data_IF_919466188875
#
_entry.id   IF_919466188875
#
_cell.length_a   1.000
_cell.length_b   1.000
_cell.length_c   1.000
_cell.angle_alpha   90.00
_cell.angle_beta   90.00
_cell.angle_gamma   90.00
#
_symmetry.space_group_name_H-M   'P 1'
#
loop_
_entity.id
_entity.type
_entity.pdbx_description
1 polymer ?
#
# COMPACT_ATOMS: atom_id res chain seq x y z
N UNK A 1 -28.51 -38.69 68.92
CA UNK A 1 -28.84 -36.87 68.07
C UNK A 1 -27.81 -37.06 67.94
N UNK A 2 -28.27 -36.93 65.98
CA UNK A 2 -28.09 -35.35 65.71
C UNK A 2 -27.08 -34.27 65.53
N UNK A 3 -26.47 -33.67 64.30
CA UNK A 3 -27.20 -34.17 63.06
C UNK A 3 -25.82 -33.80 61.62
N UNK A 4 -26.59 -34.45 60.51
CA UNK A 4 -25.22 -33.78 59.23
C UNK A 4 -25.35 -32.58 59.17
N UNK A 5 -24.54 -31.85 58.66
CA UNK A 5 -24.01 -30.36 57.31
C UNK A 5 -23.37 -30.73 56.00
N UNK A 6 -23.66 -31.34 54.95
CA UNK A 6 -23.04 -31.07 53.91
C UNK A 6 -22.40 -29.82 53.53
N UNK A 7 -21.70 -29.40 52.90
CA UNK A 7 -21.42 -28.34 51.94
C UNK A 7 -20.37 -28.40 50.99
N UNK A 8 -21.03 -28.94 50.04
CA UNK A 8 -20.57 -29.01 48.62
C UNK A 8 -20.01 -27.14 48.36
N UNK A 9 -18.69 -26.95 47.81
CA UNK A 9 -18.28 -26.34 47.13
C UNK A 9 -18.09 -26.40 45.55
N UNK A 10 -19.32 -25.97 45.03
CA UNK A 10 -19.34 -25.95 43.68
C UNK A 10 -18.45 -24.38 43.58
N UNK A 11 -16.99 -24.89 42.44
CA UNK A 11 -16.38 -24.07 41.93
C UNK A 11 -16.73 -24.21 40.53
N UNK A 12 -17.62 -22.92 40.10
CA UNK A 12 -17.88 -22.35 38.93
C UNK A 12 -17.00 -21.79 37.50
N UNK A 13 -16.52 -22.69 36.91
CA UNK A 13 -15.42 -22.31 36.39
C UNK A 13 -16.30 -21.41 34.92
N UNK A 14 -15.66 -20.23 34.85
CA UNK A 14 -16.52 -19.47 33.90
C UNK A 14 -15.73 -19.35 32.94
N UNK A 15 -16.23 -19.84 31.50
CA UNK A 15 -15.51 -19.73 29.98
C UNK A 15 -15.63 -18.70 30.01
N UNK A 16 -14.69 -17.78 29.76
CA UNK A 16 -14.57 -16.60 28.89
C UNK A 16 -14.50 -16.88 27.28
N UNK A 17 -15.30 -16.94 26.95
CA UNK A 17 -15.44 -16.82 24.99
C UNK A 17 -14.72 -15.45 24.55
N UNK A 18 -13.65 -15.69 24.45
CA UNK A 18 -13.12 -14.33 23.62
C UNK A 18 -13.49 -14.38 22.45
N UNK A 19 -14.16 -13.68 21.59
CA UNK A 19 -15.07 -13.39 20.45
C UNK A 19 -13.29 -12.93 19.99
N UNK A 20 -13.16 -13.67 18.87
CA UNK A 20 -12.05 -13.35 17.88
C UNK A 20 -12.84 -12.54 16.67
N UNK A 21 -12.42 -11.35 16.50
CA UNK A 21 -12.83 -10.74 15.45
C UNK A 21 -11.76 -11.44 13.84
N UNK A 22 -12.99 -12.35 13.02
CA UNK A 22 -12.54 -12.48 11.86
C UNK A 22 -12.58 -11.28 10.71
N UNK A 23 -11.37 -10.80 10.16
CA UNK A 23 -11.37 -9.63 9.16
C UNK A 23 -12.29 -10.75 7.91
N UNK A 24 -13.03 -10.07 7.59
CA UNK A 24 -13.84 -11.07 6.44
C UNK A 24 -13.21 -10.49 5.23
N UNK A 25 -13.13 -11.06 4.30
CA UNK A 25 -11.96 -11.28 2.91
C UNK A 25 -12.74 -10.67 2.08
N UNK A 26 -14.14 -10.53 1.83
CA UNK A 26 -15.09 -9.65 1.73
C UNK A 26 -14.61 -7.85 1.75
N UNK A 27 -13.82 -7.65 2.67
CA UNK A 27 -13.16 -6.13 2.68
C UNK A 27 -11.73 -6.16 2.36
N UNK A 28 -11.23 -7.15 1.50
CA UNK A 28 -10.00 -6.84 1.24
C UNK A 28 -9.82 -6.15 0.06
N UNK A 29 -9.31 -5.28 -0.50
CA UNK A 29 -8.70 -4.27 -1.59
C UNK A 29 -8.43 -5.02 -2.49
N UNK A 30 -8.33 -5.22 -4.05
CA UNK A 30 -7.75 -5.30 -5.42
C UNK A 30 -6.40 -5.00 -4.94
N UNK A 31 -5.70 -5.49 -5.84
CA UNK A 31 -4.03 -5.47 -5.21
C UNK A 31 -3.44 -3.76 -5.73
N UNK A 32 -4.03 -3.37 -7.35
CA UNK A 32 -3.83 -2.11 -7.92
C UNK A 32 -4.41 -0.37 -6.91
N UNK A 33 -5.34 -1.01 -5.86
CA UNK A 33 -5.53 -0.41 -4.99
C UNK A 33 -4.67 -0.06 -3.64
N UNK A 34 -4.55 -1.59 -3.34
CA UNK A 34 -3.86 -2.03 -1.61
C UNK A 34 -2.02 -1.06 -2.38
N UNK A 35 -1.50 -0.95 -3.12
CA UNK A 35 -0.21 -1.33 -3.44
C UNK A 35 -0.22 0.24 -5.30
N UNK A 36 0.44 1.10 -5.04
CA UNK A 36 0.03 2.46 -6.07
C UNK A 36 1.43 2.50 -6.14
N UNK A 37 2.38 2.52 -7.41
CA UNK A 37 3.48 3.50 -7.43
C UNK A 37 3.05 4.64 -8.53
N UNK A 38 4.27 5.66 -8.41
CA UNK A 38 4.21 6.51 -9.25
C UNK A 38 5.98 7.26 -9.14
N UNK A 39 6.41 8.30 -10.54
CA UNK A 39 7.52 8.32 -10.57
C UNK A 39 7.51 10.28 -10.54
N UNK A 40 7.98 10.64 -9.98
CA UNK A 40 8.79 12.12 -9.72
C UNK A 40 9.77 12.29 -9.89
N UNK A 41 10.44 13.42 -10.80
CA UNK A 41 11.46 13.74 -11.52
C UNK A 41 11.89 14.66 -10.58
N UNK A 42 12.89 14.62 -9.96
CA UNK A 42 13.47 15.18 -8.98
C UNK A 42 15.28 16.49 -9.51
N UNK A 43 15.49 16.00 -10.34
CA UNK A 43 16.19 16.96 -11.24
C UNK A 43 16.66 16.08 -12.80
N UNK A 44 17.79 16.37 -13.50
CA UNK A 44 17.54 15.69 -14.52
C UNK A 44 18.60 14.42 -14.18
N UNK A 45 19.32 14.02 -12.61
CA UNK A 45 19.75 12.88 -12.60
C UNK A 45 18.78 12.13 -11.84
N UNK A 46 17.84 12.30 -10.83
CA UNK A 46 17.79 12.27 -9.62
C UNK A 46 16.04 11.80 -10.22
N UNK A 47 15.55 10.61 -9.77
CA UNK A 47 13.83 10.14 -9.44
C UNK A 47 14.16 9.50 -8.26
N UNK A 48 12.28 10.08 -7.73
CA UNK A 48 11.91 9.50 -7.03
C UNK A 48 10.65 8.27 -7.23
N UNK A 49 10.57 7.27 -7.25
CA UNK A 49 9.39 6.41 -7.04
C UNK A 49 8.88 6.57 -6.16
N UNK A 50 7.54 6.76 -5.77
CA UNK A 50 6.60 6.91 -4.62
C UNK A 50 6.06 5.81 -4.77
N UNK A 51 6.12 5.00 -3.61
CA UNK A 51 4.87 3.85 -3.06
C UNK A 51 3.73 4.28 -2.30
N UNK A 52 3.18 4.34 -2.84
CA UNK A 52 1.84 4.42 -1.71
C UNK A 52 1.25 2.92 -1.43
N UNK A 53 0.24 2.74 -0.48
CA UNK A 53 0.58 1.42 0.96
C UNK A 53 -0.90 1.61 1.38
N UNK A 54 -1.94 1.07 0.93
CA UNK A 54 -3.12 1.55 2.08
C UNK A 54 -2.86 0.87 3.36
N UNK A 55 -3.59 1.44 4.09
CA UNK A 55 -3.62 1.11 5.95
C UNK A 55 -4.18 -0.73 5.43
N UNK A 56 -3.35 -1.36 6.75
CA UNK A 56 -3.35 -2.31 7.08
C UNK A 56 -2.98 -3.80 6.00
N UNK A 57 -1.59 -3.01 5.19
CA UNK A 57 -0.94 -3.48 4.07
C UNK A 57 0.33 -3.06 4.07
N UNK A 58 1.29 -3.98 3.29
CA UNK A 58 2.96 -4.25 3.59
C UNK A 58 3.49 -4.20 2.41
N UNK A 59 4.23 -3.83 1.38
CA UNK A 59 5.04 -4.23 0.52
C UNK A 59 6.40 -4.89 1.51
N UNK A 60 6.97 -6.00 0.26
CA UNK A 60 8.16 -6.39 1.16
C UNK A 60 9.47 -5.50 0.21
N UNK A 61 10.19 -5.63 1.50
CA UNK A 61 11.62 -4.60 0.59
C UNK A 61 12.10 -5.67 -0.43
N UNK A 62 12.64 -6.99 -0.39
CA UNK A 62 13.34 -7.84 -1.16
C UNK A 62 12.87 -8.23 -2.54
N UNK A 63 11.41 -7.90 -2.35
CA UNK A 63 10.03 -8.35 -3.84
C UNK A 63 10.41 -6.89 -4.12
N UNK A 64 10.75 -5.69 -4.01
CA UNK A 64 10.92 -4.40 -5.25
C UNK A 64 11.86 -4.58 -6.08
N UNK A 65 11.77 -4.47 -7.24
CA UNK A 65 12.69 -4.47 -8.28
C UNK A 65 12.39 -2.66 -9.32
N UNK A 66 13.15 -2.21 -9.74
CA UNK A 66 12.98 -1.08 -10.62
C UNK A 66 13.95 -1.63 -11.83
N UNK A 67 13.94 -1.17 -13.20
CA UNK A 67 14.80 -1.33 -14.49
C UNK A 67 14.21 0.18 -14.82
N UNK A 68 14.87 0.40 -15.75
CA UNK A 68 14.48 1.61 -16.85
C UNK A 68 14.93 1.14 -17.83
N UNK A 69 13.84 1.63 -19.32
CA UNK A 69 14.34 1.43 -20.86
C UNK A 69 13.86 2.90 -21.06
N UNK A 70 14.79 3.32 -22.06
CA UNK A 70 16.13 2.44 -22.34
C UNK A 70 16.84 2.24 -21.40
N UNK A 71 17.72 1.70 -21.47
CA UNK A 71 18.95 0.85 -20.16
C UNK A 71 19.55 1.86 -19.88
N UNK A 72 19.04 2.65 -18.54
CA UNK A 72 19.81 3.31 -18.28
C UNK A 72 20.82 2.88 -16.54
N UNK A 73 21.68 2.96 -16.70
CA UNK A 73 22.88 2.62 -14.78
C UNK A 73 22.61 3.72 -13.66
N UNK A 74 22.18 3.15 -12.45
CA UNK A 74 21.23 3.96 -11.40
C UNK A 74 21.65 3.31 -10.64
N UNK A 75 21.85 3.56 -9.30
CA UNK A 75 22.15 3.35 -7.83
C UNK A 75 20.64 3.50 -7.14
N UNK A 76 19.83 2.72 -6.17
CA UNK A 76 18.44 2.97 -5.76
C UNK A 76 18.86 2.37 -4.48
N UNK A 77 18.59 3.92 -3.23
CA UNK A 77 18.17 3.53 -1.83
C UNK A 77 17.04 3.75 -1.57
N UNK A 78 16.94 2.96 -1.29
CA UNK A 78 15.76 2.37 0.15
C UNK A 78 16.03 3.24 1.14
N UNK A 79 14.68 3.79 2.03
CA UNK A 79 14.76 4.34 3.11
C UNK A 79 14.56 2.74 3.68
N UNK A 80 15.18 2.79 5.29
CA UNK A 80 15.20 2.11 6.67
C UNK A 80 13.12 1.22 6.39
N UNK A 81 13.26 0.14 6.30
CA UNK A 81 11.53 -0.51 6.64
C UNK A 81 11.51 -0.85 7.90
N UNK A 82 10.69 -2.14 8.32
CA UNK A 82 10.09 -2.22 9.38
C UNK A 82 10.39 -3.96 9.55
N UNK A 83 10.70 -4.66 10.59
CA UNK A 83 11.41 -5.16 10.45
C UNK A 83 9.92 -6.88 11.04
N UNK A 84 9.00 -7.47 10.28
CA UNK A 84 7.65 -7.47 10.73
C UNK A 84 8.26 -9.77 10.23
N UNK A 85 7.86 -10.93 11.38
CA UNK A 85 7.61 -12.08 11.03
C UNK A 85 6.51 -12.22 10.72
N UNK A 86 6.70 -12.49 9.39
CA UNK A 86 4.95 -12.97 8.43
C UNK A 86 5.17 -14.41 8.42
N UNK A 87 3.87 -14.98 8.37
CA UNK A 87 3.57 -16.75 9.18
C UNK A 87 4.42 -17.00 7.65
N UNK A 88 4.10 -16.80 6.14
CA UNK A 88 4.75 -17.29 5.33
C UNK A 88 6.34 -17.04 5.05
N UNK A 89 6.42 -16.00 4.99
CA UNK A 89 8.22 -16.02 4.73
C UNK A 89 8.90 -15.82 6.45
N UNK A 90 8.42 -15.79 7.05
CA UNK A 90 9.19 -15.54 8.38
C UNK A 90 9.86 -14.45 8.21
N UNK A 91 11.28 -13.68 9.10
CA UNK A 91 11.70 -12.29 9.74
C UNK A 91 12.06 -12.03 8.04
N UNK A 92 11.17 -10.44 7.83
CA UNK A 92 10.76 -9.98 6.50
C UNK A 92 11.18 -8.49 6.90
N UNK A 93 11.87 -7.37 6.17
CA UNK A 93 11.54 -5.93 6.08
C UNK A 93 10.77 -5.51 5.45
N UNK A 94 9.83 -4.40 5.86
CA UNK A 94 8.53 -4.04 5.13
C UNK A 94 8.03 -2.72 4.94
N UNK A 95 7.41 -1.93 3.86
CA UNK A 95 7.22 -1.43 4.10
C UNK A 95 5.41 -1.04 4.37
N UNK A 96 4.86 -0.35 5.25
CA UNK A 96 3.31 -0.36 5.90
C UNK A 96 2.39 0.59 5.49
N UNK A 97 3.54 1.71 4.91
CA UNK A 97 2.99 3.18 4.74
C UNK A 97 3.88 3.51 3.54
N UNK A 98 3.68 4.50 3.12
CA UNK A 98 4.30 5.33 2.20
C UNK A 98 5.08 5.48 2.28
N UNK A 99 6.34 5.69 1.19
CA UNK A 99 7.64 5.75 1.33
C UNK A 99 7.98 5.82 -0.08
N UNK A 100 9.37 6.31 -0.42
CA UNK A 100 10.15 6.75 -1.92
C UNK A 100 11.13 5.93 -1.61
N UNK A 101 11.90 5.54 -2.80
CA UNK A 101 12.79 4.97 -3.44
C UNK A 101 13.92 5.71 -4.26
N UNK A 102 14.72 6.16 -4.02
CA UNK A 102 15.46 7.45 -4.82
C UNK A 102 15.80 6.21 -5.69
N UNK A 103 16.30 7.04 -6.76
CA UNK A 103 17.40 6.11 -7.88
C UNK A 103 18.05 7.49 -8.50
N UNK A 104 19.41 7.46 -8.51
CA UNK A 104 20.59 8.42 -8.69
C UNK A 104 21.40 7.75 -9.90
N UNK A 105 21.44 8.52 -11.42
CA UNK A 105 22.14 8.36 -12.05
C UNK A 105 23.55 9.13 -12.69
N UNK A 106 24.32 8.61 -13.56
CA UNK A 106 25.77 9.58 -13.18
C UNK A 106 25.22 10.73 -14.66
N UNK A 107 24.18 10.22 -15.27
CA UNK A 107 24.12 10.87 -16.31
C UNK A 107 22.12 11.26 -16.22
N UNK A 108 22.13 12.45 -17.18
CA UNK A 108 21.01 12.58 -17.23
C UNK A 108 19.90 12.18 -17.72
N UNK A 109 18.65 11.46 -17.10
CA UNK A 109 17.59 10.76 -17.52
C UNK A 109 16.88 10.93 -18.67
N UNK A 110 16.43 9.82 -20.04
CA UNK A 110 16.21 10.52 -20.94
C UNK A 110 14.70 10.80 -20.91
N UNK A 111 13.77 11.99 -21.42
CA UNK A 111 12.78 12.41 -21.43
C UNK A 111 12.03 10.92 -21.37
N UNK A 112 12.66 10.12 -22.57
CA UNK A 112 11.39 8.77 -22.68
C UNK A 112 11.55 7.58 -21.80
N UNK A 113 12.40 7.95 -21.19
CA UNK A 113 12.41 6.68 -20.00
C UNK A 113 10.92 6.54 -19.08
N UNK A 114 10.86 4.73 -19.10
CA UNK A 114 10.30 4.30 -18.93
C UNK A 114 10.63 3.55 -17.62
N UNK A 115 10.37 3.86 -16.23
CA UNK A 115 10.30 2.54 -15.47
C UNK A 115 9.37 1.70 -15.22
N UNK A 116 9.85 0.43 -14.89
CA UNK A 116 9.20 -0.73 -15.08
C UNK A 116 9.39 -1.83 -13.53
N UNK A 117 8.38 -0.97 -12.48
CA UNK A 117 8.19 -1.23 -11.22
C UNK A 117 8.07 -2.44 -10.94
N UNK A 118 8.74 -3.84 -10.24
CA UNK A 118 7.86 -5.04 -9.70
C UNK A 118 7.70 -4.60 -8.52
N UNK A 119 7.02 -5.10 -7.43
CA UNK A 119 6.34 -5.22 -6.16
C UNK A 119 5.54 -6.35 -5.63
N UNK A 120 5.75 -6.51 -4.49
CA UNK A 120 4.56 -7.53 -4.07
C UNK A 120 4.42 -6.99 -2.76
N UNK A 121 3.21 -7.61 -1.99
CA UNK A 121 2.76 -7.55 -0.54
C UNK A 121 1.89 -8.00 -0.13
N UNK A 122 0.98 -7.90 1.13
CA UNK A 122 0.42 -8.98 1.96
C UNK A 122 -1.28 -7.43 1.98
N UNK A 123 -1.82 -8.19 2.64
CA UNK A 123 -2.57 -7.95 3.63
C UNK A 123 -2.26 -8.24 5.04
N UNK A 124 -2.68 -7.30 6.29
CA UNK A 124 -2.82 -7.78 7.62
C UNK A 124 -3.09 -9.10 7.92
N UNK A 125 -4.25 -8.99 7.22
CA UNK A 125 -5.31 -10.02 7.32
C UNK A 125 -4.80 -11.54 7.17
N UNK A 126 -3.67 -11.44 6.62
CA UNK A 126 -2.91 -12.98 5.92
C UNK A 126 -3.40 -13.17 4.85
N UNK A 127 -3.41 -12.20 3.72
CA UNK A 127 -3.44 -12.57 2.19
C UNK A 127 -2.50 -11.61 1.25
N UNK A 128 -1.94 -12.85 0.63
CA UNK A 128 -0.66 -12.50 0.09
C UNK A 128 -0.93 -12.31 -1.35
N UNK A 129 -0.53 -10.98 -2.09
CA UNK A 129 -0.85 -10.74 -3.24
C UNK A 129 0.35 -11.55 -4.25
N UNK A 130 0.13 -11.99 -5.80
CA UNK A 130 0.95 -12.26 -6.91
C UNK A 130 1.86 -11.23 -6.72
N UNK A 131 3.03 -10.79 -7.10
CA UNK A 131 3.71 -9.85 -7.83
C UNK A 131 3.31 -9.51 -8.96
N UNK A 132 3.13 -7.95 -9.17
CA UNK A 132 2.99 -7.03 -9.43
C UNK A 132 3.62 -6.33 -10.38
N UNK A 133 3.44 -5.75 -11.89
CA UNK A 133 4.28 -4.86 -12.56
C UNK A 133 3.62 -3.81 -12.80
N UNK A 134 4.19 -2.57 -12.85
CA UNK A 134 3.48 -1.70 -13.37
C UNK A 134 5.11 -0.62 -13.98
N UNK A 135 4.31 -0.06 -15.34
CA UNK A 135 4.87 1.02 -15.91
C UNK A 135 4.62 2.43 -16.07
N UNK A 136 5.90 3.16 -15.51
CA UNK A 136 5.96 4.58 -15.46
C UNK A 136 6.73 5.12 -16.23
N UNK A 137 6.14 6.16 -16.92
CA UNK A 137 6.78 7.15 -17.89
C UNK A 137 7.33 8.08 -16.55
N UNK A 138 8.08 8.88 -17.17
CA UNK A 138 8.43 10.21 -16.49
C UNK A 138 7.69 11.07 -17.08
N UNK A 139 6.98 11.92 -15.69
CA UNK A 139 6.73 13.54 -16.02
C UNK A 139 6.86 14.09 -17.10
N UNK A 140 6.42 14.56 -18.30
CA UNK A 140 6.76 15.45 -19.05
C UNK A 140 6.51 16.82 -18.65
N UNK A 141 7.31 17.83 -19.05
CA UNK A 141 6.80 18.83 -18.46
C UNK A 141 5.85 19.54 -18.98
N UNK A 142 4.98 19.06 -19.67
CA UNK A 142 3.59 19.64 -20.31
C UNK A 142 2.54 19.12 -19.57
N UNK A 143 2.53 18.94 -18.40
CA UNK A 143 1.47 18.33 -17.31
C UNK A 143 1.26 19.83 -16.66
N UNK A 144 1.79 21.24 -16.97
CA UNK A 144 1.83 22.55 -16.31
C UNK A 144 0.83 22.99 -17.49
N UNK A 145 -0.62 23.24 -17.23
CA UNK A 145 -1.95 23.49 -18.31
C UNK A 145 -2.75 22.48 -18.16
N UNK A 146 -2.84 21.93 -17.62
CA UNK A 146 -4.75 21.37 -17.83
C UNK A 146 -5.46 22.38 -16.88
N UNK A 147 -5.83 23.72 -17.58
CA UNK A 147 -6.80 24.69 -17.23
C UNK A 147 -7.89 24.58 -16.93
N UNK A 148 -8.33 24.24 -15.53
CA UNK A 148 -9.81 24.15 -15.01
C UNK A 148 -10.43 25.20 -15.26
N UNK A 149 -11.39 24.57 -16.53
CA UNK A 149 -12.50 25.13 -17.33
C UNK A 149 -13.49 24.52 -16.26
N UNK A 150 -14.10 25.67 -15.61
CA UNK A 150 -15.43 26.23 -14.91
C UNK A 150 -16.51 25.43 -14.89
N UNK A 151 -16.56 24.77 -13.64
CA UNK A 151 -18.10 24.67 -13.46
C UNK A 151 -19.37 25.85 -13.76
N UNK A 152 -20.17 25.17 -14.61
CA UNK A 152 -21.17 25.70 -14.60
C UNK A 152 -22.55 25.07 -14.28
N UNK A 153 -22.91 25.12 -13.16
CA UNK A 153 -24.20 25.17 -11.81
C UNK A 153 -24.92 25.95 -11.83
N UNK A 154 -25.77 26.01 -13.10
CA UNK A 154 -26.90 26.81 -13.17
C UNK A 154 -27.95 25.74 -12.57
N UNK A 155 -28.12 25.66 -11.54
CA UNK A 155 -29.85 25.18 -11.30
C UNK A 155 -30.28 26.18 -10.19
N UNK A 156 -31.77 26.53 -10.50
CA UNK A 156 -32.69 27.23 -9.81
C UNK A 156 -33.56 27.97 -11.40
N UNK A 157 -34.80 27.65 -10.91
CA UNK A 157 -35.76 28.18 -10.24
C UNK A 157 -36.86 26.60 -10.87
N UNK A 158 -37.34 26.04 -10.16
CA UNK A 158 -39.07 25.89 -10.03
C UNK A 158 -39.75 27.22 -10.33
N UNK A 159 -41.03 26.95 -10.76
CA UNK A 159 -42.27 26.46 -10.17
C UNK A 159 -43.29 26.49 -11.34
N UNK A 160 -44.35 26.08 -11.90
CA UNK A 160 -45.89 25.78 -11.71
C UNK A 160 -46.18 24.95 -12.73
N UNK A 161 -47.32 23.82 -12.19
CA UNK A 161 -48.57 23.35 -12.60
C UNK A 161 -49.60 24.34 -13.67
N UNK A 162 -50.28 24.62 -14.41
CA UNK A 162 -51.85 24.32 -14.73
C UNK A 162 -51.72 23.75 -15.97
#
# INVERSE_FOLDING_TARGET
>A
MQRLLSSLLFAACGLATTAAFAVDQKDLLPPTEAFKASVEQVDANHLNVIFTVAPGYYLYHDRIKVTANPTTAFDSTFPAGKIKNDPNFGKMEVYPHPFNLSLASKTAWPASTALTVKMQGCADAGVCYPPQTVTLKLPTDNASHAVQSGSKKDELFGTTKK
#
